data_IF_415091037053
#
_entry.id   IF_415091037053
#
_cell.length_a   1.000
_cell.length_b   1.000
_cell.length_c   1.000
_cell.angle_alpha   90.00
_cell.angle_beta   90.00
_cell.angle_gamma   90.00
#
_symmetry.space_group_name_H-M   'P 1'
#
loop_
_entity.id
_entity.type
_entity.pdbx_description
1 polymer ?
#
# COMPACT_ATOMS: atom_id res chain seq x y z
N UNK A 1 -2.35 -10.29 -0.15
CA UNK A 1 -3.40 -9.11 -0.57
C UNK A 1 -3.82 -8.05 -1.20
N UNK A 2 -5.01 -8.51 -1.68
CA UNK A 2 -5.78 -7.45 -2.64
C UNK A 2 -6.24 -6.21 -2.23
N UNK A 3 -6.09 -5.32 -3.17
CA UNK A 3 -6.67 -4.08 -2.22
C UNK A 3 -6.85 -2.95 -3.74
N UNK A 4 -7.82 -2.29 -3.68
CA UNK A 4 -8.07 -1.02 -4.97
C UNK A 4 -7.30 -0.14 -4.09
N UNK A 5 -6.95 1.02 -5.07
CA UNK A 5 -6.02 2.02 -5.16
C UNK A 5 -6.92 3.21 -5.23
N UNK A 6 -7.14 3.87 -4.20
CA UNK A 6 -8.73 5.28 -3.98
C UNK A 6 -7.50 6.14 -3.73
N UNK A 7 -6.38 6.96 -3.63
CA UNK A 7 -5.58 7.32 -3.10
C UNK A 7 -5.21 8.57 -4.67
N UNK A 8 -4.13 9.47 -4.03
CA UNK A 8 -3.68 10.19 -5.45
C UNK A 8 -2.71 9.10 -6.11
N UNK A 9 -2.33 9.24 -7.56
CA UNK A 9 -1.37 8.75 -8.17
C UNK A 9 0.17 8.99 -7.77
N UNK A 10 0.56 7.76 -7.45
CA UNK A 10 1.96 7.86 -6.61
C UNK A 10 2.35 6.38 -6.42
N UNK A 11 3.82 6.13 -5.73
CA UNK A 11 4.27 5.17 -5.31
C UNK A 11 4.13 3.82 -6.86
N UNK A 12 3.86 4.33 -7.74
CA UNK A 12 3.08 3.79 -9.22
C UNK A 12 2.10 3.49 -9.43
N UNK A 13 1.33 3.57 -8.35
CA UNK A 13 -0.25 2.92 -8.27
C UNK A 13 -1.24 3.97 -8.84
N UNK A 14 -1.67 3.50 -9.58
CA UNK A 14 -3.52 4.18 -10.23
C UNK A 14 -4.74 4.60 -9.51
N UNK A 15 -5.28 5.37 -9.12
CA UNK A 15 -7.15 5.51 -8.75
C UNK A 15 -7.65 4.44 -9.70
N UNK A 16 -8.18 3.85 -8.60
CA UNK A 16 -9.02 2.61 -9.44
C UNK A 16 -8.70 1.12 -9.81
N UNK A 17 -7.38 1.04 -9.65
CA UNK A 17 -6.96 0.15 -10.46
C UNK A 17 -6.63 -0.94 -9.03
N UNK A 18 -7.07 -2.62 -8.90
CA UNK A 18 -6.48 -3.64 -8.30
C UNK A 18 -5.22 -4.12 -7.89
N UNK A 19 -4.73 -4.37 -7.38
CA UNK A 19 -3.30 -4.43 -6.87
C UNK A 19 -3.26 -5.94 -6.00
N UNK A 20 -1.71 -6.84 -6.29
CA UNK A 20 -1.56 -7.78 -5.63
C UNK A 20 -0.77 -7.33 -4.71
N UNK A 21 -0.72 -7.24 -3.48
CA UNK A 21 -0.24 -6.56 -2.39
C UNK A 21 1.00 -7.46 -1.46
N UNK A 22 2.31 -6.87 -1.21
CA UNK A 22 2.70 -7.76 -0.31
C UNK A 22 3.03 -6.21 0.77
N UNK A 23 2.80 -6.60 2.04
CA UNK A 23 3.21 -5.75 3.40
C UNK A 23 4.52 -5.78 4.07
N UNK A 24 5.03 -5.02 4.64
CA UNK A 24 6.29 -4.71 5.53
C UNK A 24 6.01 -4.07 6.41
N UNK A 25 6.63 -4.14 7.88
CA UNK A 25 7.06 -3.28 9.05
C UNK A 25 8.45 -2.99 9.09
N UNK A 26 8.55 -1.77 8.42
CA UNK A 26 10.23 -1.26 8.39
C UNK A 26 10.29 0.01 9.12
N UNK A 27 11.42 0.63 9.72
CA UNK A 27 11.44 1.29 10.66
C UNK A 27 12.61 2.22 9.78
N UNK A 28 12.80 3.28 9.14
CA UNK A 28 12.88 4.13 8.49
C UNK A 28 13.05 5.67 9.07
N UNK A 29 11.99 6.05 9.18
CA UNK A 29 12.24 7.67 9.99
C UNK A 29 10.67 7.74 10.86
N UNK A 30 10.72 6.19 11.84
CA UNK A 30 9.70 5.71 13.13
C UNK A 30 9.46 4.35 12.14
N UNK A 31 8.11 3.84 12.54
CA UNK A 31 7.49 2.99 12.12
C UNK A 31 6.84 2.94 10.99
N UNK A 32 6.88 2.30 9.99
CA UNK A 32 6.13 2.18 9.04
C UNK A 32 5.73 0.91 8.23
N UNK A 33 4.47 1.20 7.87
CA UNK A 33 3.91 0.04 7.43
C UNK A 33 3.73 0.06 5.78
N UNK A 34 4.61 -0.75 5.19
CA UNK A 34 5.22 -0.36 3.89
C UNK A 34 4.44 -1.62 3.01
N UNK A 35 3.72 -1.21 2.10
CA UNK A 35 3.65 -2.09 0.60
C UNK A 35 3.67 -1.53 -0.39
N UNK A 36 4.02 -2.88 -1.56
CA UNK A 36 4.47 -3.13 -2.80
C UNK A 36 3.49 -3.99 -3.38
N UNK A 37 3.20 -3.68 -4.72
CA UNK A 37 2.66 -4.67 -5.90
C UNK A 37 3.82 -5.89 -5.98
N UNK A 38 3.15 -7.34 -5.28
CA UNK A 38 4.09 -8.31 -5.71
C UNK A 38 5.08 -8.23 -6.98
N UNK A 39 4.58 -7.49 -8.07
CA UNK A 39 5.82 -7.57 -9.74
C UNK A 39 6.59 -6.27 -9.10
N UNK A 40 6.53 -5.62 -8.18
CA UNK A 40 7.47 -4.34 -8.14
C UNK A 40 8.43 -4.92 -6.93
N UNK A 41 9.66 -4.20 -6.91
CA UNK A 41 10.68 -3.55 -6.27
C UNK A 41 10.49 -2.27 -5.17
N UNK A 42 9.69 -2.11 -5.30
CA UNK A 42 9.50 -0.19 -4.69
C UNK A 42 8.47 -0.46 -3.45
N UNK A 43 8.82 -0.33 -2.50
CA UNK A 43 7.87 -0.40 -0.99
C UNK A 43 7.40 1.29 -1.33
N UNK A 44 5.87 1.10 -1.15
CA UNK A 44 5.35 2.64 -0.57
C UNK A 44 5.26 2.36 0.79
N UNK A 45 5.67 3.89 1.72
CA UNK A 45 5.72 3.98 3.34
C UNK A 45 4.55 4.64 3.49
N UNK A 46 3.86 4.24 4.31
CA UNK A 46 2.71 5.00 5.05
C UNK A 46 2.47 4.87 6.50
N UNK A 47 2.66 6.10 7.34
CA UNK A 47 2.98 6.35 8.56
C UNK A 47 2.23 6.01 9.27
N UNK A 48 1.21 5.35 9.47
CA UNK A 48 0.38 4.39 10.05
C UNK A 48 -1.29 3.95 9.45
N UNK A 49 -1.59 2.93 9.86
CA UNK A 49 -2.42 2.06 9.61
C UNK A 49 -3.70 3.22 8.70
N UNK A 50 -4.08 3.85 9.46
CA UNK A 50 -5.04 5.33 8.90
C UNK A 50 -4.87 6.03 8.05
N UNK A 51 -3.58 6.00 7.25
CA UNK A 51 -3.01 6.49 6.46
C UNK A 51 -2.88 5.52 5.35
N UNK A 52 -3.03 4.33 5.63
CA UNK A 52 -2.67 3.27 4.86
C UNK A 52 -4.36 3.11 4.14
N UNK A 53 -5.32 3.23 4.96
CA UNK A 53 -6.58 3.02 4.89
C UNK A 53 -7.22 4.35 4.22
N UNK A 54 -7.01 5.73 4.06
CA UNK A 54 -7.08 6.21 3.22
C UNK A 54 -7.08 6.43 2.35
N UNK A 55 -5.76 5.67 1.29
CA UNK A 55 -5.70 5.73 0.24
C UNK A 55 -6.14 3.87 -0.20
N UNK A 56 -6.83 2.77 0.74
CA UNK A 56 -6.36 1.32 -0.07
C UNK A 56 -7.90 1.36 0.35
N UNK A 57 -8.85 0.39 -0.40
CA UNK A 57 -9.78 -0.49 0.00
C UNK A 57 -9.19 -1.93 -0.44
N UNK A 58 -9.19 -2.60 1.00
CA UNK A 58 -8.68 -3.95 1.12
C UNK A 58 -10.59 -4.79 0.39
N UNK A 59 -9.65 -5.69 -0.58
CA UNK A 59 -10.81 -6.28 -1.22
C UNK A 59 -10.51 -8.40 -0.45
N UNK A 60 -9.55 -8.08 -0.38
CA UNK A 60 -9.12 -9.37 0.10
C UNK A 60 -8.86 -9.80 1.66
N UNK A 61 -9.35 -10.48 2.13
CA UNK A 61 -9.33 -10.35 3.79
C UNK A 61 -8.65 -11.66 4.14
N UNK A 62 -7.56 -11.56 3.37
CA UNK A 62 -6.90 -13.17 3.65
C UNK A 62 -5.68 -13.01 4.78
#
# INVERSE_FOLDING_TARGET
MRAKFIGKDGCGFKYGQIYDLETSIQQVYGLCICLKDKNSINWCPYSSLEALLENWIIIDKQ
#
